data_IF_411181093290
#
_entry.id   IF_411181093290
#
_cell.length_a   1.000
_cell.length_b   1.000
_cell.length_c   1.000
_cell.angle_alpha   90.00
_cell.angle_beta   90.00
_cell.angle_gamma   90.00
#
_symmetry.space_group_name_H-M   'P 1'
#
loop_
_entity.id
_entity.type
_entity.pdbx_description
1 polymer ?
#
# COMPACT_ATOMS: atom_id res chain seq x y z
N UNK A 1 -2.14 -5.38 2.85
CA UNK A 1 -3.25 -5.26 2.63
C UNK A 1 -4.23 -4.39 3.41
N UNK A 2 -5.85 -4.03 3.20
CA UNK A 2 -6.82 -3.76 4.24
C UNK A 2 -7.48 -4.95 4.16
N UNK A 3 -7.15 -5.26 5.18
CA UNK A 3 -8.18 -6.88 5.52
C UNK A 3 -9.49 -6.73 5.27
N UNK A 4 -10.47 -7.70 4.70
CA UNK A 4 -11.75 -7.67 4.47
C UNK A 4 -12.56 -6.51 3.87
N UNK A 5 -11.88 -5.69 3.31
CA UNK A 5 -12.29 -4.21 2.53
C UNK A 5 -12.28 -4.64 1.28
N UNK A 6 -13.27 -4.67 0.69
CA UNK A 6 -13.25 -4.55 -0.87
C UNK A 6 -12.26 -3.40 -1.48
N UNK A 7 -11.55 -3.48 -2.73
CA UNK A 7 -11.19 -2.29 -3.40
C UNK A 7 -11.86 -1.59 -4.23
N UNK A 8 -11.64 0.08 -4.10
CA UNK A 8 -12.40 0.71 -5.51
C UNK A 8 -11.87 0.78 -6.26
N UNK A 9 -12.19 0.71 -7.90
CA UNK A 9 -11.65 1.05 -8.86
C UNK A 9 -12.53 2.34 -9.78
N UNK A 10 -12.03 2.74 -10.94
CA UNK A 10 -12.86 3.84 -11.34
C UNK A 10 -12.94 3.33 -13.18
N UNK A 11 -14.61 3.47 -13.06
CA UNK A 11 -14.73 2.52 -14.51
C UNK A 11 -14.20 3.99 -15.74
N UNK A 12 -13.66 4.03 -16.48
CA UNK A 12 -13.59 5.06 -17.58
C UNK A 12 -14.68 5.20 -18.64
N UNK A 13 -15.63 3.92 -18.86
CA UNK A 13 -16.63 3.87 -19.40
C UNK A 13 -17.79 4.64 -19.06
N UNK A 14 -18.11 4.39 -17.92
CA UNK A 14 -19.38 4.90 -16.95
C UNK A 14 -19.16 5.89 -15.99
N UNK A 15 -17.49 6.74 -16.51
CA UNK A 15 -17.03 8.08 -15.58
C UNK A 15 -17.35 7.82 -13.99
N UNK A 16 -17.31 6.66 -13.24
CA UNK A 16 -18.16 6.09 -11.96
C UNK A 16 -16.76 5.48 -11.10
N UNK A 17 -17.21 5.60 -9.85
CA UNK A 17 -16.41 4.84 -9.07
C UNK A 17 -17.05 3.16 -8.97
N UNK A 18 -16.70 2.33 -8.67
CA UNK A 18 -17.11 0.99 -8.53
C UNK A 18 -16.17 -0.15 -7.70
N UNK A 19 -16.98 -0.38 -6.62
CA UNK A 19 -16.46 -1.13 -5.99
C UNK A 19 -16.17 -2.82 -5.73
N UNK A 20 -14.94 -3.60 -6.40
CA UNK A 20 -15.10 -4.67 -6.84
C UNK A 20 -14.81 -6.13 -5.66
N UNK A 21 -15.49 -6.86 -5.40
CA UNK A 21 -15.14 -8.14 -4.60
C UNK A 21 -14.54 -8.83 -4.69
N UNK A 22 -14.71 -9.38 -6.21
CA UNK A 22 -13.97 -10.84 -6.63
C UNK A 22 -13.26 -10.69 -7.58
N UNK A 23 -12.56 -10.92 -7.85
CA UNK A 23 -11.61 -11.46 -9.53
C UNK A 23 -13.07 -11.71 -10.99
N UNK A 24 -12.35 -11.59 -12.15
CA UNK A 24 -12.93 -12.11 -13.10
C UNK A 24 -13.10 -13.94 -12.81
N UNK A 25 -14.30 -14.52 -13.32
CA UNK A 25 -14.03 -15.90 -13.27
C UNK A 25 -12.94 -16.82 -13.86
N UNK A 26 -12.08 -15.77 -14.78
CA UNK A 26 -10.58 -16.76 -15.67
C UNK A 26 -10.01 -16.22 -15.17
N UNK A 27 -10.16 -15.49 -14.00
CA UNK A 27 -9.46 -15.25 -13.10
C UNK A 27 -9.08 -16.47 -11.47
N UNK A 28 -10.18 -16.93 -11.94
CA UNK A 28 -10.49 -17.65 -10.54
C UNK A 28 -11.52 -17.62 -9.46
N UNK A 29 -11.85 -15.97 -9.88
CA UNK A 29 -13.16 -15.70 -8.82
C UNK A 29 -13.14 -15.50 -7.85
N UNK A 30 -12.50 -15.54 -7.16
CA UNK A 30 -12.01 -15.38 -5.90
C UNK A 30 -12.13 -14.38 -5.04
N UNK A 31 -12.38 -13.95 -3.87
CA UNK A 31 -12.75 -13.15 -3.05
C UNK A 31 -11.49 -11.66 -3.08
N UNK A 32 -11.56 -10.57 -3.48
CA UNK A 32 -10.30 -9.40 -3.63
C UNK A 32 -10.83 -8.74 -2.08
N UNK A 33 -9.23 -7.84 -1.75
CA UNK A 33 -9.30 -6.79 -0.73
C UNK A 33 -8.64 -6.01 -1.23
N UNK A 34 -8.51 -4.52 -0.83
CA UNK A 34 -7.76 -3.59 -1.00
C UNK A 34 -6.33 -3.81 -0.58
N UNK A 35 -5.16 -3.64 -1.22
CA UNK A 35 -3.83 -3.19 -0.95
C UNK A 35 -3.47 -1.73 -0.35
N UNK A 36 -2.54 -2.12 0.42
CA UNK A 36 -1.44 -0.60 0.47
C UNK A 36 -0.40 -0.49 0.83
N UNK A 37 0.74 -0.11 0.70
CA UNK A 37 1.82 -0.23 1.22
C UNK A 37 2.29 0.76 2.71
N UNK A 38 3.48 0.34 2.96
CA UNK A 38 4.12 1.43 4.46
C UNK A 38 5.25 1.68 3.32
N UNK A 39 5.15 3.19 3.83
CA UNK A 39 6.38 3.91 3.39
C UNK A 39 7.47 3.80 4.44
N UNK A 40 8.80 4.29 3.44
CA UNK A 40 10.07 4.12 4.60
C UNK A 40 9.76 5.87 5.05
N UNK A 41 10.69 5.54 6.22
CA UNK A 41 10.61 6.81 7.24
C UNK A 41 11.07 8.37 6.08
N UNK A 42 10.60 9.39 6.79
CA UNK A 42 10.92 10.68 5.66
C UNK A 42 9.39 10.74 5.09
N UNK A 43 8.64 9.95 4.62
CA UNK A 43 7.79 10.10 3.40
C UNK A 43 6.44 10.66 4.11
N UNK A 44 5.84 11.41 4.32
CA UNK A 44 4.01 11.50 4.63
C UNK A 44 3.46 10.84 3.31
N UNK A 45 2.04 10.39 3.74
CA UNK A 45 1.51 9.81 2.48
C UNK A 45 0.40 10.97 1.90
N UNK A 46 0.00 10.93 1.47
CA UNK A 46 -0.59 12.06 0.41
C UNK A 46 -2.50 11.67 0.13
N UNK A 47 -2.42 10.57 -0.12
CA UNK A 47 -3.41 9.52 -0.19
C UNK A 47 -4.05 8.15 0.56
N UNK A 48 -5.14 8.07 0.66
CA UNK A 48 -5.76 6.61 1.51
C UNK A 48 -5.25 5.70 0.39
N UNK A 49 -5.48 4.61 0.81
CA UNK A 49 -6.04 3.06 0.58
C UNK A 49 -6.75 3.18 -0.77
N UNK A 50 -7.61 2.98 -1.72
CA UNK A 50 -8.74 2.91 -2.71
C UNK A 50 -9.83 1.58 -1.99
N UNK A 51 -9.87 1.82 -1.44
CA UNK A 51 -10.89 0.69 -0.04
C UNK A 51 -12.16 1.55 -0.27
N UNK A 52 -13.25 0.28 -0.19
CA UNK A 52 -14.70 0.72 0.77
C UNK A 52 -14.70 0.68 1.98
N UNK A 53 -14.06 1.93 2.77
CA UNK A 53 -14.20 1.99 4.11
C UNK A 53 -15.44 1.68 5.13
N UNK A 54 -16.43 1.61 4.00
CA UNK A 54 -18.08 2.02 5.18
C UNK A 54 -17.95 0.05 5.50
N UNK A 55 -17.36 -0.65 4.58
CA UNK A 55 -17.36 -2.26 5.04
C UNK A 55 -16.05 -2.53 6.24
N UNK A 56 -15.63 -1.62 6.52
CA UNK A 56 -14.27 -2.31 7.25
C UNK A 56 -15.03 -1.96 8.70
N UNK A 57 -14.73 -3.34 8.90
CA UNK A 57 -15.35 -4.08 9.69
C UNK A 57 -13.74 -4.51 11.10
N UNK A 58 -12.77 -3.77 11.03
CA UNK A 58 -11.64 -4.47 11.68
C UNK A 58 -11.19 -2.81 12.19
N UNK A 59 -10.39 -2.26 13.95
CA UNK A 59 -9.72 -1.77 13.70
C UNK A 59 -8.42 -1.92 13.13
N UNK A 60 -8.24 -1.09 12.04
CA UNK A 60 -6.73 -1.18 11.73
C UNK A 60 -5.63 -0.21 12.57
N UNK A 61 -4.13 -0.81 12.55
CA UNK A 61 -3.90 -0.17 13.67
C UNK A 61 -3.07 1.05 13.14
N UNK A 62 -2.58 1.49 13.87
CA UNK A 62 -1.47 3.05 13.26
C UNK A 62 -0.94 2.72 13.07
N UNK A 63 -0.75 2.15 11.37
CA UNK A 63 -0.05 1.80 10.60
C UNK A 63 -0.26 3.26 9.05
N UNK A 64 0.73 3.37 8.82
CA UNK A 64 0.62 4.27 7.67
C UNK A 64 0.59 3.34 6.42
N UNK A 65 -1.30 3.25 6.27
CA UNK A 65 -1.75 2.78 5.17
C UNK A 65 -1.60 3.87 4.12
N UNK A 66 -0.71 3.54 2.98
CA UNK A 66 -1.26 4.56 1.71
C UNK A 66 -1.60 4.35 0.85
N UNK A 67 -1.93 4.46 -0.36
CA UNK A 67 -2.24 4.18 -1.61
C UNK A 67 -1.45 3.46 -2.38
N UNK A 68 -1.78 2.80 -3.19
CA UNK A 68 -0.75 1.91 -4.02
C UNK A 68 -1.23 1.54 -5.37
N UNK A 69 -0.60 1.94 -6.48
CA UNK A 69 -0.81 1.69 -7.67
C UNK A 69 0.08 0.82 -8.01
N UNK A 70 -0.33 -0.42 -9.37
CA UNK A 70 0.37 -0.76 -10.23
C UNK A 70 0.65 -0.31 -11.69
N UNK A 71 1.52 0.25 -12.17
CA UNK A 71 1.95 0.72 -13.62
C UNK A 71 2.45 -0.43 -14.44
N UNK A 72 1.25 -1.01 -15.43
CA UNK A 72 1.36 -1.79 -16.51
C UNK A 72 2.63 -1.73 -17.49
N UNK A 73 2.92 -0.53 -17.33
CA UNK A 73 4.21 -0.02 -18.58
C UNK A 73 5.77 0.43 -18.01
N UNK A 74 5.58 0.39 -16.58
CA UNK A 74 7.04 0.65 -16.28
C UNK A 74 7.18 -0.77 -15.34
N UNK A 75 6.47 -1.45 -15.04
CA UNK A 75 6.14 -2.95 -14.36
C UNK A 75 6.39 -2.96 -12.62
N UNK A 76 6.44 -1.77 -12.06
CA UNK A 76 6.45 -1.32 -10.75
C UNK A 76 5.07 -1.05 -9.85
N UNK A 77 5.38 -1.03 -8.53
CA UNK A 77 4.24 -0.42 -7.89
C UNK A 77 4.52 1.11 -7.58
N UNK A 78 3.90 1.96 -7.44
CA UNK A 78 3.72 3.40 -7.08
C UNK A 78 3.15 3.97 -5.84
N UNK A 79 3.55 5.00 -4.39
CA UNK A 79 2.59 5.34 -4.15
C UNK A 79 2.27 6.95 -4.02
N UNK A 80 1.26 7.04 -3.23
CA UNK A 80 1.26 8.53 -3.37
C UNK A 80 1.57 9.04 -2.06
N UNK A 81 2.77 9.73 -1.95
CA UNK A 81 3.73 10.05 -1.02
C UNK A 81 4.40 11.44 -1.15
N UNK A 82 4.93 12.29 0.14
CA UNK A 82 5.10 13.49 -0.51
C UNK A 82 6.75 12.93 0.75
N UNK A 83 7.83 13.51 0.03
CA UNK A 83 9.32 13.60 1.19
C UNK A 83 9.09 14.80 2.03
N UNK A 84 9.22 14.25 3.27
CA UNK A 84 9.26 15.29 4.43
C UNK A 84 10.41 15.71 5.77
N UNK A 85 11.02 14.59 5.10
CA UNK A 85 12.64 14.10 5.87
C UNK A 85 13.80 13.54 5.03
N UNK A 86 14.76 14.23 5.16
CA UNK A 86 16.14 14.15 3.79
C UNK A 86 17.15 13.25 4.58
N UNK A 87 16.39 12.58 6.19
CA UNK A 87 17.78 12.06 7.23
C UNK A 87 17.88 10.64 6.26
N UNK A 88 18.84 10.06 6.13
CA UNK A 88 19.43 8.53 5.43
C UNK A 88 19.64 7.64 6.75
N UNK A 89 19.94 8.59 8.01
CA UNK A 89 20.04 7.35 8.98
C UNK A 89 19.21 5.99 9.42
N UNK A 90 18.36 6.10 8.54
CA UNK A 90 17.77 4.80 8.53
C UNK A 90 17.91 3.55 7.85
N UNK A 91 18.58 3.88 6.27
CA UNK A 91 18.43 3.84 5.28
C UNK A 91 19.24 1.95 5.82
N UNK A 92 18.43 0.72 5.16
CA UNK A 92 18.90 -0.49 5.63
C UNK A 92 20.49 -0.96 5.29
N UNK A 93 20.72 -0.25 4.11
CA UNK A 93 22.30 -0.15 3.37
C UNK A 93 23.54 0.28 4.60
N UNK A 94 22.68 0.88 5.35
CA UNK A 94 23.81 1.15 6.41
C UNK A 94 23.82 0.76 7.68
N UNK A 95 23.03 -0.52 7.78
CA UNK A 95 22.60 -1.53 8.93
C UNK A 95 22.79 -2.74 8.41
N UNK A 96 24.44 -3.65 8.11
CA UNK A 96 24.43 -4.94 7.72
C UNK A 96 24.32 -5.39 9.19
N UNK A 97 24.03 -6.67 9.55
CA UNK A 97 24.18 -7.17 10.48
C UNK A 97 25.44 -7.96 11.09
N UNK A 98 25.54 -8.23 9.96
CA UNK A 98 27.35 -9.03 9.77
C UNK A 98 28.16 -8.25 10.69
N UNK A 99 27.86 -7.00 10.68
CA UNK A 99 29.19 -5.82 11.13
C UNK A 99 28.65 -5.08 12.24
N UNK A 100 27.45 -5.12 12.82
CA UNK A 100 27.29 -4.40 13.60
C UNK A 100 26.55 -5.50 14.83
N UNK A 101 26.65 -6.44 14.53
CA UNK A 101 26.35 -7.38 15.80
C UNK A 101 27.51 -7.59 16.78
N UNK A 102 28.24 -7.62 16.28
CA UNK A 102 29.70 -7.30 17.20
C UNK A 102 30.16 -6.65 17.78
N UNK A 103 29.81 -5.18 17.20
CA UNK A 103 30.13 -4.20 18.01
C UNK A 103 28.44 -3.58 19.31
N UNK A 104 27.63 -4.43 19.10
CA UNK A 104 26.74 -4.19 20.10
C UNK A 104 26.97 -5.03 21.67
N UNK A 105 27.28 -4.57 22.38
CA UNK A 105 27.02 -5.75 23.67
C UNK A 105 26.05 -5.40 24.52
#
# INVERSE_FOLDING_TARGET
>A
TIPQTPPIGYDRRSDKQRVVESLPGNWGGGRIQAVSAFLTPGYTRTLLPAADYRRKGQTLPLWSYTAVGWCVEEEQFYVAAVQVDRNKQWQPDHFDDRKLDPLVK
#
